data_IF_392336807365
#
_entry.id   IF_392336807365
#
_cell.length_a   1.000
_cell.length_b   1.000
_cell.length_c   1.000
_cell.angle_alpha   90.00
_cell.angle_beta   90.00
_cell.angle_gamma   90.00
#
_symmetry.space_group_name_H-M   'P 1'
#
loop_
_entity.id
_entity.type
_entity.pdbx_description
1 polymer ?
#
# COMPACT_ATOMS: atom_id res chain seq x y z
N UNK A 1 0.48 15.17 -14.10
CA UNK A 1 1.32 15.27 -12.91
C UNK A 1 2.28 13.81 -13.66
N UNK A 2 3.31 13.90 -13.60
CA UNK A 2 4.36 12.61 -13.46
C UNK A 2 4.29 11.90 -12.57
N UNK A 3 4.86 10.56 -13.26
CA UNK A 3 5.08 9.34 -12.02
C UNK A 3 6.16 10.22 -10.76
N UNK A 4 6.95 10.75 -11.41
CA UNK A 4 8.20 11.62 -10.35
C UNK A 4 7.39 12.50 -9.21
N UNK A 5 7.23 13.14 -10.10
CA UNK A 5 6.30 14.26 -9.29
C UNK A 5 5.29 14.21 -7.99
N UNK A 6 4.30 13.01 -8.61
CA UNK A 6 3.34 12.64 -7.77
C UNK A 6 4.07 12.17 -6.48
N UNK A 7 5.58 10.98 -6.71
CA UNK A 7 5.81 10.19 -5.92
C UNK A 7 6.89 11.45 -4.83
N UNK A 8 7.33 12.18 -5.64
CA UNK A 8 8.07 13.34 -4.85
C UNK A 8 7.27 13.79 -3.92
N UNK A 9 6.12 14.41 -4.45
CA UNK A 9 4.91 15.36 -3.26
C UNK A 9 4.84 14.29 -2.01
N UNK A 10 4.74 12.55 -2.47
CA UNK A 10 3.91 12.37 -1.65
C UNK A 10 4.76 11.56 -0.30
N UNK A 11 5.84 11.27 -1.24
CA UNK A 11 7.23 11.31 0.29
C UNK A 11 7.06 12.63 0.75
N UNK A 12 7.11 13.68 0.40
CA UNK A 12 7.00 14.88 1.37
C UNK A 12 6.06 15.05 2.48
N UNK A 13 4.55 14.94 1.86
CA UNK A 13 3.86 14.58 2.86
C UNK A 13 4.18 13.23 3.55
N UNK A 14 4.40 12.29 3.53
CA UNK A 14 4.49 10.89 3.99
C UNK A 14 5.58 11.14 5.23
N UNK A 15 6.64 11.95 4.80
CA UNK A 15 7.99 12.21 6.26
C UNK A 15 7.43 13.29 7.11
N UNK A 16 6.70 14.19 6.47
CA UNK A 16 6.08 15.01 7.83
C UNK A 16 4.63 14.34 8.56
N UNK A 17 3.60 13.92 7.82
CA UNK A 17 2.47 13.11 8.87
C UNK A 17 3.14 11.96 9.12
N UNK A 18 3.99 10.85 9.08
CA UNK A 18 4.50 9.29 9.46
C UNK A 18 5.83 9.95 10.28
N UNK A 19 6.21 11.31 10.36
CA UNK A 19 7.53 11.46 11.05
C UNK A 19 9.24 10.59 10.26
N UNK A 20 8.84 10.28 8.90
CA UNK A 20 10.11 9.22 8.61
C UNK A 20 10.47 9.44 8.43
N UNK A 21 11.93 8.92 9.01
CA UNK A 21 13.97 9.25 8.60
C UNK A 21 14.31 8.46 7.61
N UNK A 22 13.23 7.19 7.10
CA UNK A 22 14.07 6.74 5.78
C UNK A 22 12.64 6.40 4.87
N UNK A 23 12.44 6.37 4.07
CA UNK A 23 11.14 6.09 3.14
C UNK A 23 12.36 4.59 1.74
N UNK A 24 10.91 3.83 2.40
CA UNK A 24 11.85 2.44 1.85
C UNK A 24 10.61 1.92 0.79
N UNK A 25 9.51 2.72 0.54
CA UNK A 25 8.06 1.89 -0.90
C UNK A 25 8.10 3.29 -0.82
N UNK A 26 6.94 3.20 -2.36
CA UNK A 26 6.07 4.28 -2.77
C UNK A 26 4.95 3.30 -3.63
N UNK A 27 3.67 3.40 -3.56
CA UNK A 27 2.71 2.65 -4.07
C UNK A 27 1.72 3.73 -4.85
N UNK A 28 1.63 3.64 -5.82
CA UNK A 28 0.34 4.42 -6.76
C UNK A 28 -0.95 3.65 -6.69
N UNK A 29 -2.23 3.74 -5.78
CA UNK A 29 -2.81 2.86 -6.02
C UNK A 29 -4.28 3.94 -6.99
N UNK A 30 -4.88 3.18 -7.63
CA UNK A 30 -5.83 3.81 -8.61
C UNK A 30 -6.88 2.69 -8.91
N UNK A 31 -7.81 2.91 -8.38
CA UNK A 31 -9.00 2.03 -7.98
C UNK A 31 -10.51 3.21 -8.27
N UNK A 32 -11.19 3.25 -8.11
CA UNK A 32 -12.52 4.05 -7.63
C UNK A 32 -11.93 5.40 -7.72
N UNK A 33 -10.53 5.70 -6.81
CA UNK A 33 -10.19 7.29 -6.06
C UNK A 33 -8.49 6.98 -6.23
N UNK A 34 -8.14 8.14 -6.38
CA UNK A 34 -6.64 7.30 -6.42
C UNK A 34 -5.80 7.56 -5.08
N UNK A 35 -4.83 6.79 -4.62
CA UNK A 35 -4.30 7.13 -3.60
C UNK A 35 -3.05 6.92 -3.53
N UNK A 36 -1.73 7.69 -2.72
CA UNK A 36 -0.66 7.53 -2.65
C UNK A 36 0.08 6.89 -1.26
N UNK A 37 0.27 5.48 -1.58
CA UNK A 37 0.95 5.14 0.04
C UNK A 37 2.42 4.93 -0.39
N UNK A 38 3.50 5.55 0.77
CA UNK A 38 4.81 5.31 1.20
C UNK A 38 4.96 4.46 2.38
N UNK A 39 6.14 3.72 2.30
CA UNK A 39 6.51 2.76 3.23
C UNK A 39 7.96 3.48 3.69
N UNK A 40 8.24 3.23 5.05
CA UNK A 40 9.03 3.50 5.59
C UNK A 40 9.65 3.47 7.54
N UNK A 41 10.34 4.21 7.69
CA UNK A 41 10.59 3.93 9.04
C UNK A 41 10.46 5.09 9.91
N UNK A 42 10.48 5.48 10.88
CA UNK A 42 10.84 6.67 11.69
C UNK A 42 12.04 6.76 12.26
N UNK A 43 12.40 7.67 13.54
CA UNK A 43 13.92 7.47 13.36
C UNK A 43 14.02 6.30 14.90
N UNK A 44 12.54 5.75 15.18
CA UNK A 44 13.15 4.96 16.16
C UNK A 44 13.52 3.83 15.61
N UNK A 45 13.01 3.80 14.32
CA UNK A 45 13.10 2.55 13.24
C UNK A 45 11.80 1.61 13.23
N UNK A 46 10.53 2.01 13.73
CA UNK A 46 9.13 1.51 13.59
C UNK A 46 9.13 1.86 12.53
N UNK A 47 8.15 0.72 11.68
CA UNK A 47 8.17 0.88 10.15
C UNK A 47 6.44 1.22 9.80
N UNK A 48 6.40 2.29 9.21
CA UNK A 48 5.03 2.81 9.05
C UNK A 48 4.64 2.62 7.39
N UNK A 49 3.63 2.88 7.51
CA UNK A 49 2.74 2.88 5.84
C UNK A 49 1.82 4.54 6.34
N UNK A 50 1.86 5.26 5.32
CA UNK A 50 1.02 6.42 5.42
C UNK A 50 0.61 6.30 3.82
N UNK A 51 -0.83 6.25 3.82
CA UNK A 51 -1.92 6.52 2.86
C UNK A 51 -2.06 7.83 2.63
N UNK A 52 -2.18 8.25 1.31
CA UNK A 52 -2.44 9.87 1.12
C UNK A 52 -3.65 9.59 0.21
N UNK A 53 -4.87 10.59 0.18
CA UNK A 53 -5.72 10.74 -0.99
C UNK A 53 -5.38 11.21 -2.12
N UNK A 54 -5.18 11.45 -3.14
CA UNK A 54 -5.00 12.13 -3.86
C UNK A 54 -5.62 13.63 -3.96
N UNK A 55 -7.10 13.29 -3.71
CA UNK A 55 -8.52 14.72 -3.67
C UNK A 55 -8.63 14.60 -2.47
N UNK A 56 -8.88 15.93 -1.60
CA UNK A 56 -9.18 15.70 -0.35
C UNK A 56 -8.40 15.73 1.18
N UNK A 57 -7.25 15.77 0.64
CA UNK A 57 -5.76 15.98 1.74
C UNK A 57 -6.10 15.24 2.73
N UNK A 58 -7.23 13.95 2.73
CA UNK A 58 -6.98 12.89 3.98
C UNK A 58 -5.89 11.98 4.15
N UNK A 59 -4.89 12.15 5.33
CA UNK A 59 -3.55 11.00 5.44
C UNK A 59 -4.23 10.37 6.56
N UNK A 60 -3.80 8.97 6.32
CA UNK A 60 -3.66 7.73 7.22
C UNK A 60 -2.31 7.20 7.87
N UNK A 61 -1.88 6.88 9.27
CA UNK A 61 -0.50 6.77 9.01
C UNK A 61 -0.78 5.06 9.96
N UNK A 62 -0.29 3.83 9.48
CA UNK A 62 -0.43 3.01 10.36
C UNK A 62 0.97 2.37 10.72
N UNK A 63 0.89 1.64 11.48
CA UNK A 63 2.50 0.69 11.79
C UNK A 63 2.08 -0.06 11.04
N UNK A 64 3.20 -1.11 10.22
CA UNK A 64 3.18 -1.75 9.86
C UNK A 64 2.78 -3.18 10.61
N UNK A 65 3.21 -3.25 11.12
CA UNK A 65 2.65 -4.37 12.33
C UNK A 65 1.74 -4.66 12.79
N UNK A 66 0.73 -4.03 12.49
CA UNK A 66 -0.92 -3.60 12.88
C UNK A 66 -1.28 -4.20 11.41
N UNK A 67 -0.87 -4.66 10.36
CA UNK A 67 -1.49 -5.59 9.54
C UNK A 67 -0.37 -6.25 8.90
N UNK A 68 -0.13 -6.26 7.74
CA UNK A 68 0.00 -7.27 6.99
C UNK A 68 1.40 -6.47 5.64
N UNK A 69 2.89 -6.63 6.06
CA UNK A 69 3.69 -5.86 4.91
C UNK A 69 3.55 -6.36 3.81
N UNK A 70 4.18 -5.81 2.78
CA UNK A 70 4.26 -6.16 1.41
C UNK A 70 4.79 -7.96 1.37
N UNK A 71 5.57 -7.75 2.38
CA UNK A 71 6.39 -9.23 2.35
C UNK A 71 5.29 -10.37 2.79
N UNK A 72 4.65 -10.14 3.69
CA UNK A 72 3.73 -10.87 4.56
C UNK A 72 2.67 -11.32 3.61
N UNK A 73 1.96 -10.44 2.53
CA UNK A 73 0.91 -9.78 1.71
C UNK A 73 1.17 -11.30 0.28
N UNK A 74 2.87 -11.00 0.18
CA UNK A 74 3.28 -11.37 -0.93
C UNK A 74 3.09 -13.17 -0.55
N UNK A 75 3.65 -13.62 0.73
CA UNK A 75 3.41 -14.82 0.98
C UNK A 75 1.78 -15.27 1.19
N UNK A 76 0.99 -14.95 1.79
CA UNK A 76 -0.31 -15.29 1.80
C UNK A 76 -0.54 -15.37 0.43
N UNK A 77 -0.36 -14.63 -0.57
CA UNK A 77 -1.21 -14.86 -2.04
C UNK A 77 -0.55 -15.68 -2.46
N UNK A 78 1.23 -16.01 -2.49
CA UNK A 78 1.57 -17.58 -2.74
C UNK A 78 1.03 -18.93 -2.55
N UNK A 79 0.55 -18.50 -0.84
CA UNK A 79 -0.42 -19.83 -0.55
C UNK A 79 -1.77 -19.97 -0.95
N UNK A 80 -2.40 -19.02 -1.08
CA UNK A 80 -3.70 -18.90 -1.78
C UNK A 80 -3.80 -19.06 -3.24
N UNK A 81 -2.76 -18.79 -4.19
CA UNK A 81 -2.76 -18.74 -5.47
C UNK A 81 -1.38 -20.04 -6.41
N UNK A 82 -1.01 -20.53 -5.35
CA UNK A 82 0.38 -21.19 -5.80
C UNK A 82 0.77 -21.24 -7.18
N UNK A 83 -0.80 -21.26 -8.06
CA UNK A 83 -0.23 -21.02 -9.86
C UNK A 83 -0.01 -20.05 -10.29
N UNK A 84 0.27 -19.28 -9.55
CA UNK A 84 0.04 -17.18 -10.14
C UNK A 84 1.00 -16.78 -9.81
N UNK A 85 1.72 -15.63 -10.52
CA UNK A 85 3.30 -15.22 -10.11
C UNK A 85 2.47 -13.65 -9.74
N UNK A 86 3.00 -12.82 -8.98
CA UNK A 86 3.63 -11.48 -8.90
C UNK A 86 3.48 -10.95 -10.03
N UNK A 87 3.07 -10.00 -10.52
CA UNK A 87 3.73 -8.58 -11.36
C UNK A 87 3.68 -7.71 -10.03
N UNK A 88 3.07 -7.43 -9.63
CA UNK A 88 3.27 -6.01 -8.44
C UNK A 88 2.11 -6.21 -7.02
N UNK A 89 2.51 -5.73 -6.03
CA UNK A 89 1.93 -5.32 -5.21
C UNK A 89 1.72 -3.79 -5.15
N UNK A 90 0.41 -3.12 -4.43
CA UNK A 90 0.27 -1.99 -4.49
C UNK A 90 -0.80 -1.88 -3.06
N UNK A 91 -0.54 -1.01 -2.42
CA UNK A 91 -0.77 -0.31 -1.21
C UNK A 91 -2.00 0.92 -1.40
N UNK A 92 -3.11 0.74 -0.70
CA UNK A 92 -4.17 2.25 -1.31
C UNK A 92 -5.17 1.85 -0.46
N UNK A 93 -6.63 2.29 -0.44
CA UNK A 93 -7.58 2.71 0.20
C UNK A 93 -8.73 2.39 -0.60
N UNK A 94 -9.82 1.19 -0.38
CA UNK A 94 -10.88 0.87 -1.03
C UNK A 94 -11.93 0.74 0.11
N UNK A 95 -13.12 1.36 0.09
CA UNK A 95 -14.21 0.80 0.57
C UNK A 95 -14.48 0.78 2.12
N UNK A 96 -13.64 2.03 2.77
CA UNK A 96 -13.16 2.15 4.08
C UNK A 96 -11.91 0.93 4.55
N UNK A 97 -11.14 0.07 4.00
CA UNK A 97 -10.13 -0.63 4.47
C UNK A 97 -9.49 -0.47 3.23
N UNK A 98 -8.09 -0.20 4.26
CA UNK A 98 -6.37 0.02 3.92
C UNK A 98 -6.08 -1.42 3.34
N UNK A 99 -6.11 -1.56 1.98
CA UNK A 99 -6.12 -2.84 0.72
C UNK A 99 -4.93 -3.16 0.27
N UNK A 100 -4.51 -4.29 0.11
CA UNK A 100 -3.23 -4.53 -0.79
C UNK A 100 -4.04 -5.89 -2.15
N UNK A 101 -3.20 -4.61 -3.02
CA UNK A 101 -3.83 -4.76 -4.46
C UNK A 101 -2.98 -5.74 -5.51
N UNK A 102 -2.66 -7.21 -5.49
CA UNK A 102 -2.18 -7.61 -6.10
C UNK A 102 -2.29 -8.32 -7.46
N UNK A 103 -1.51 -8.00 -8.21
CA UNK A 103 -1.78 -7.85 -10.19
C UNK A 103 -1.04 -9.01 -10.51
N UNK A 104 -1.56 -9.98 -10.93
CA UNK A 104 -0.70 -11.47 -11.22
C UNK A 104 -0.25 -11.23 -12.74
N UNK A 105 0.70 -11.90 -12.94
CA UNK A 105 1.24 -12.22 -14.39
C UNK A 105 0.64 -12.67 -15.70
N UNK A 106 -0.59 -13.67 -14.91
CA UNK A 106 -1.72 -14.15 -15.61
C UNK A 106 -2.93 -12.96 -16.15
N UNK A 107 -2.30 -11.52 -15.69
CA UNK A 107 -3.36 -10.22 -15.38
C UNK A 107 -4.88 -10.59 -14.66
N UNK A 108 -4.66 -11.23 -13.90
CA UNK A 108 -6.01 -10.83 -12.85
C UNK A 108 -5.54 -9.96 -11.63
N UNK A 109 -6.65 -9.70 -11.10
CA UNK A 109 -6.40 -8.60 -9.97
C UNK A 109 -7.14 -9.10 -8.50
N UNK A 110 -6.14 -9.44 -7.43
CA UNK A 110 -6.91 -9.82 -6.38
C UNK A 110 -6.56 -8.40 -5.03
N UNK A 111 -7.13 -8.47 -4.27
CA UNK A 111 -7.70 -7.58 -3.26
C UNK A 111 -7.18 -8.50 -1.74
N UNK A 112 -6.81 -7.80 -0.70
CA UNK A 112 -6.36 -8.39 0.77
C UNK A 112 -6.51 -7.42 1.34
N UNK A 113 -7.43 -7.38 2.79
CA UNK A 113 -7.35 -6.42 3.80
C UNK A 113 -6.17 -6.26 3.86
N UNK A 114 -5.45 -5.01 4.78
CA UNK A 114 -4.29 -5.05 5.07
C UNK A 114 -4.56 -5.39 6.69
N UNK A 115 -5.28 -5.06 6.98
CA UNK A 115 -5.80 -5.45 8.79
C UNK A 115 -5.15 -7.34 8.74
N UNK A 116 -6.37 -7.69 7.95
CA UNK A 116 -7.08 -9.25 8.66
C UNK A 116 -6.00 -10.05 7.67
N UNK A 117 -5.58 -10.02 6.65
CA UNK A 117 -5.07 -10.47 5.41
C UNK A 117 -5.95 -11.50 4.83
N UNK A 118 -6.93 -11.03 4.79
CA UNK A 118 -8.23 -11.66 3.89
C UNK A 118 -8.06 -11.27 2.73
N UNK A 119 -8.92 -12.17 1.94
CA UNK A 119 -9.14 -12.05 0.41
C UNK A 119 -10.33 -11.09 0.59
N UNK A 120 -10.32 -9.86 -0.42
CA UNK A 120 -12.07 -9.09 -0.27
C UNK A 120 -12.33 -9.53 -1.60
N UNK A 121 -13.69 -10.08 -1.28
CA UNK A 121 -14.32 -10.34 -3.08
C UNK A 121 -15.07 -9.19 -3.22
N UNK A 122 -15.33 -9.48 -4.80
CA UNK A 122 -16.44 -7.98 -5.31
C UNK A 122 -16.11 -6.63 -5.37
N UNK A 123 -14.94 -6.41 -5.31
CA UNK A 123 -13.69 -5.22 -5.05
C UNK A 123 -13.97 -4.73 -6.80
#
# INVERSE_FOLDING_TARGET
KTYRHARNEAIQIATQYGKLAQVDDFYWFNRKKTYFSVGGKDAKGDEKYVIIAQKGGKVQVVNQKDGYNEDEIRQVFAKVHPNQTILKATLGFYNKHIVWEIVSKQNQYYFFDFKSGQAIENI
#
